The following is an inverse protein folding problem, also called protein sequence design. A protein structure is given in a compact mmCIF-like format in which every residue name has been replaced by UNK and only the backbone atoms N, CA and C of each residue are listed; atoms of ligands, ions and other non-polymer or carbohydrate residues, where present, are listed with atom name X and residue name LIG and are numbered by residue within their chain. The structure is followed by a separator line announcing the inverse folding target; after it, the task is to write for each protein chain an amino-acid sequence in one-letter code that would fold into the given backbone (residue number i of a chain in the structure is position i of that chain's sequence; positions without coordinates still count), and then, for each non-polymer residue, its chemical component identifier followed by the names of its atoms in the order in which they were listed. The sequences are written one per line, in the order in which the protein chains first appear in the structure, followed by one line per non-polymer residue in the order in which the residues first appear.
data_IF_229693679550
#
_entry.id   IF_229693679550
#
_cell.length_a   1.000
_cell.length_b   1.000
_cell.length_c   1.000
_cell.angle_alpha   90.00
_cell.angle_beta   90.00
_cell.angle_gamma   90.00
#
_symmetry.space_group_name_H-M   'P 1'
#
loop_
_entity.id
_entity.type
_entity.pdbx_description
1 polymer ?
#
# COMPACT_ATOMS: atom_id res chain seq x y z
N UNK A 1 4.83 18.29 11.02
CA UNK A 1 3.83 17.74 10.14
C UNK A 1 4.16 17.42 8.82
N UNK A 2 4.55 16.08 8.64
CA UNK A 2 4.83 14.98 7.42
C UNK A 2 5.59 15.86 6.24
N UNK A 3 4.97 17.64 5.68
CA UNK A 3 6.22 18.39 5.06
C UNK A 3 7.08 19.01 5.31
N UNK A 4 7.17 18.92 7.11
CA UNK A 4 8.24 20.06 8.00
C UNK A 4 9.22 19.04 7.83
N UNK A 5 8.95 17.03 7.00
CA UNK A 5 10.25 16.33 7.34
C UNK A 5 10.40 16.24 5.89
N UNK A 6 10.27 16.71 4.73
CA UNK A 6 10.08 16.74 3.64
C UNK A 6 9.55 15.38 2.43
N UNK A 7 7.96 14.54 3.46
CA UNK A 7 7.09 13.66 3.43
C UNK A 7 6.16 14.79 2.56
N UNK A 8 6.34 14.66 1.16
CA UNK A 8 5.09 15.65 0.75
C UNK A 8 3.36 14.88 -0.12
N UNK A 9 4.22 13.34 -0.43
CA UNK A 9 3.31 12.68 -0.60
C UNK A 9 2.66 11.59 -0.04
N UNK A 10 1.27 12.04 0.32
CA UNK A 10 0.69 10.68 1.07
C UNK A 10 -0.66 9.78 0.73
N UNK A 11 -0.60 8.70 0.77
CA UNK A 11 -1.56 8.14 0.14
C UNK A 11 -2.37 7.31 1.32
N UNK A 12 -3.71 7.50 0.86
CA UNK A 12 -4.48 6.71 2.44
C UNK A 12 -4.82 5.19 1.99
N UNK A 13 -4.63 4.20 3.13
CA UNK A 13 -5.18 3.06 2.49
C UNK A 13 -5.82 2.44 4.03
N UNK A 14 -7.57 2.10 3.95
CA UNK A 14 -8.09 1.90 4.76
C UNK A 14 -8.00 0.55 5.42
N UNK A 15 -7.29 -0.03 6.76
CA UNK A 15 -7.12 -1.00 6.64
C UNK A 15 -8.28 -1.59 7.70
N UNK A 16 -8.93 -3.30 7.95
CA UNK A 16 -9.04 -3.72 9.01
C UNK A 16 -10.88 -3.00 8.38
N UNK A 17 -11.10 -2.83 7.61
CA UNK A 17 -12.70 -2.39 7.10
C UNK A 17 -12.99 -3.93 6.97
N UNK A 18 -14.75 -3.25 8.16
CA UNK A 18 -15.79 -4.25 8.43
C UNK A 18 -17.61 -3.93 8.04
N UNK A 19 -17.43 -2.47 7.64
CA UNK A 19 -18.60 -2.48 7.88
C UNK A 19 -18.34 -0.84 6.92
N UNK A 20 -19.93 -0.33 6.63
CA UNK A 20 -19.89 0.58 5.60
C UNK A 20 -19.67 1.93 6.94
N UNK A 21 -20.15 1.61 7.70
CA UNK A 21 -19.66 2.81 8.53
C UNK A 21 -18.22 3.34 8.56
N UNK A 22 -17.35 2.59 8.45
CA UNK A 22 -15.52 2.11 8.44
C UNK A 22 -15.64 2.69 7.10
N UNK A 23 -15.57 2.57 6.09
CA UNK A 23 -15.62 3.36 4.82
C UNK A 23 -16.03 4.73 4.92
N UNK A 24 -17.35 4.87 5.62
CA UNK A 24 -17.61 6.18 5.32
C UNK A 24 -16.75 7.04 6.49
N UNK A 25 -16.21 6.30 7.58
CA UNK A 25 -15.47 7.38 8.30
C UNK A 25 -14.13 7.28 7.65
N UNK A 26 -13.45 6.53 7.40
CA UNK A 26 -12.14 6.42 6.60
C UNK A 26 -12.37 7.88 5.07
N UNK A 27 -13.02 7.71 4.54
CA UNK A 27 -13.40 8.67 3.45
C UNK A 27 -13.84 10.14 4.04
N UNK A 28 -14.40 10.16 5.20
CA UNK A 28 -14.62 11.75 5.84
C UNK A 28 -13.51 11.88 6.77
N UNK A 29 -12.33 11.35 6.96
CA UNK A 29 -11.44 11.47 7.73
C UNK A 29 -10.05 12.34 7.58
N UNK A 30 -9.91 12.21 6.17
CA UNK A 30 -9.00 12.95 5.43
C UNK A 30 -8.93 13.51 4.11
N UNK A 31 -9.80 14.67 4.03
CA UNK A 31 -10.11 14.80 2.98
C UNK A 31 -9.09 15.38 1.39
N UNK A 32 -8.03 15.35 2.10
CA UNK A 32 -7.03 16.15 0.98
C UNK A 32 -5.93 14.90 1.11
N UNK A 33 -5.80 13.53 1.65
CA UNK A 33 -5.34 12.36 1.23
C UNK A 33 -5.99 11.55 0.08
N UNK A 34 -5.30 11.45 -1.17
CA UNK A 34 -6.13 9.93 -2.05
C UNK A 34 -5.94 9.02 -1.57
N UNK A 35 -7.34 8.37 -1.76
CA UNK A 35 -7.72 6.79 -0.74
C UNK A 35 -7.18 5.89 -2.08
N UNK A 36 -6.20 4.94 -1.84
CA UNK A 36 -5.49 3.68 -2.45
C UNK A 36 -6.47 2.62 -2.50
N UNK A 37 -7.18 1.96 -1.60
CA UNK A 37 -8.08 1.22 -1.86
C UNK A 37 -8.48 0.85 -0.01
N UNK A 38 -8.89 -0.37 0.30
CA UNK A 38 -9.57 -0.73 1.73
C UNK A 38 -8.74 -2.26 1.64
N UNK A 39 -8.48 -2.67 2.67
CA UNK A 39 -8.10 -4.03 2.94
C UNK A 39 -9.55 -4.63 4.40
N UNK A 40 -9.89 -5.11 4.22
CA UNK A 40 -11.03 -6.17 5.04
C UNK A 40 -10.85 -6.58 5.94
N UNK A 41 -11.22 -7.10 6.86
CA UNK A 41 -10.39 -7.98 8.21
C UNK A 41 -11.09 -9.44 7.80
N UNK A 42 -9.49 -9.67 7.50
CA UNK A 42 -9.09 -11.28 7.46
C UNK A 42 -8.87 -12.08 8.36
N UNK A 43 -9.77 -13.02 9.30
CA UNK A 43 -9.32 -14.16 10.17
C UNK A 43 -8.04 -14.85 10.07
N UNK A 44 -7.44 -15.09 8.93
CA UNK A 44 -5.66 -15.71 8.65
C UNK A 44 -5.09 -14.42 8.86
N UNK A 45 -5.83 -13.59 8.65
CA UNK A 45 -4.29 -12.36 8.46
C UNK A 45 -4.20 -11.92 10.23
N UNK A 46 -5.12 -11.94 11.07
CA UNK A 46 -5.39 -12.18 12.47
C UNK A 46 -4.76 -13.25 13.32
N UNK A 47 -4.48 -14.58 12.51
CA UNK A 47 -4.18 -15.84 12.93
C UNK A 47 -2.60 -15.70 12.59
N UNK A 48 -2.12 -15.17 11.37
CA UNK A 48 -0.46 -15.42 11.16
C UNK A 48 0.07 -14.21 12.17
N UNK A 49 -0.66 -12.88 12.17
CA UNK A 49 0.25 -12.22 12.82
C UNK A 49 0.21 -12.35 14.39
N UNK A 50 -0.39 -12.83 14.97
CA UNK A 50 -0.67 -13.56 16.08
C UNK A 50 0.69 -15.29 16.31
N UNK A 51 0.79 -16.19 15.33
CA UNK A 51 2.05 -16.93 15.26
C UNK A 51 2.76 -16.76 14.91
N UNK A 52 3.10 -15.48 14.11
CA UNK A 52 4.29 -15.14 14.01
C UNK A 52 4.47 -15.29 12.38
N UNK A 53 4.08 -16.28 11.53
CA UNK A 53 3.77 -16.09 10.34
C UNK A 53 3.25 -15.64 9.28
N UNK A 54 4.29 -15.65 7.85
CA UNK A 54 3.98 -14.69 7.12
C UNK A 54 2.92 -15.08 6.24
N UNK A 55 1.88 -13.44 6.03
CA UNK A 55 0.87 -13.36 5.81
C UNK A 55 0.77 -14.23 4.23
N UNK A 56 2.09 -13.88 3.68
CA UNK A 56 2.25 -14.03 1.93
C UNK A 56 1.44 -15.67 1.69
N UNK A 57 0.88 -15.53 0.51
CA UNK A 57 -0.07 -16.62 0.09
C UNK A 57 -1.09 -17.35 0.64
N UNK A 58 -1.62 -16.99 2.18
CA UNK A 58 -2.63 -17.45 3.07
C UNK A 58 -3.74 -16.85 2.83
N UNK A 59 -3.91 -15.84 2.00
CA UNK A 59 -5.33 -15.47 1.76
C UNK A 59 -5.25 -14.97 0.80
N UNK A 60 -5.90 -15.07 -0.58
CA UNK A 60 -6.05 -14.98 -1.94
C UNK A 60 -6.94 -13.42 -1.96
N UNK A 61 -7.84 -13.59 -1.35
CA UNK A 61 -9.04 -12.00 -1.80
C UNK A 61 -7.79 -10.88 -0.91
N UNK A 62 -7.21 -11.54 0.06
CA UNK A 62 -6.37 -10.32 0.51
C UNK A 62 -5.95 -9.73 0.16
N UNK A 63 -4.61 -11.00 -1.04
CA UNK A 63 -3.19 -11.00 -1.72
C UNK A 63 -3.75 -10.09 -3.10
N UNK A 64 -5.29 -10.06 -3.75
CA UNK A 64 -6.04 -9.54 -4.59
C UNK A 64 -6.07 -8.10 -4.64
N UNK A 65 -6.69 -7.83 -3.72
CA UNK A 65 -6.57 -6.43 -2.85
C UNK A 65 -5.77 -5.46 -2.79
N UNK A 66 -4.11 -6.25 -2.10
CA UNK A 66 -3.18 -5.87 -1.52
C UNK A 66 -2.51 -5.33 -3.02
N UNK A 67 -2.79 -6.05 -4.39
CA UNK A 67 -2.46 -6.23 -4.95
C UNK A 67 -2.67 -4.96 -6.23
N UNK A 68 -4.39 -4.91 -5.91
CA UNK A 68 -4.64 -3.52 -6.25
C UNK A 68 -4.63 -2.23 -6.19
N UNK A 69 -4.38 -2.17 -4.72
CA UNK A 69 -3.63 -0.82 -3.63
C UNK A 69 -2.45 -0.63 -4.01
N UNK A 70 -1.44 -1.31 -4.43
CA UNK A 70 -0.02 -1.49 -4.72
C UNK A 70 -0.18 -0.45 -6.01
N UNK A 71 -0.51 -1.24 -6.88
CA UNK A 71 -0.60 -0.87 -8.20
C UNK A 71 -1.63 0.56 -8.47
N UNK A 72 -2.21 1.04 -7.62
CA UNK A 72 -2.77 2.35 -7.60
C UNK A 72 -1.67 3.17 -6.82
N UNK A 73 -0.94 2.55 -5.78
CA UNK A 73 0.15 3.68 -5.12
C UNK A 73 1.49 3.71 -5.91
N UNK A 74 1.61 2.70 -6.88
CA UNK A 74 2.66 2.80 -7.99
C UNK A 74 2.40 3.97 -8.96
N UNK A 75 0.74 3.69 -9.27
CA UNK A 75 0.27 5.14 -10.28
C UNK A 75 0.60 6.28 -9.61
N UNK A 76 0.14 6.62 -8.45
CA UNK A 76 -0.02 7.75 -7.95
C UNK A 76 1.79 8.08 -7.90
N UNK A 77 2.89 7.66 -7.55
CA UNK A 77 3.63 7.43 -6.78
C UNK A 77 4.44 7.91 -8.55
N UNK A 78 4.37 7.10 -9.53
CA UNK A 78 4.84 7.33 -10.57
C UNK A 78 4.57 8.97 -11.29
N UNK A 79 3.24 9.29 -10.97
CA UNK A 79 3.38 10.87 -11.65
C UNK A 79 3.75 11.70 -11.04
N UNK A 80 4.06 11.57 -9.53
CA UNK A 80 4.52 12.75 -8.63
C UNK A 80 6.31 12.67 -8.40
N UNK A 81 6.83 11.53 -9.32
CA UNK A 81 8.28 11.18 -9.35
C UNK A 81 8.61 10.40 -10.44
N UNK A 82 8.35 10.60 -11.97
CA UNK A 82 9.24 9.95 -12.52
C UNK A 82 10.67 9.06 -12.58
N UNK A 83 10.59 7.74 -11.79
CA UNK A 83 11.16 7.11 -11.92
C UNK A 83 12.36 7.46 -13.45
N UNK A 84 13.15 8.01 -13.28
CA UNK A 84 14.52 7.61 -13.92
C UNK A 84 14.55 6.37 -13.83
N UNK A 85 14.44 5.57 -14.58
CA UNK A 85 15.17 3.69 -14.48
C UNK A 85 16.40 4.31 -14.70
N UNK A 86 17.54 4.34 -14.30
CA UNK A 86 18.81 4.58 -14.49
C UNK A 86 18.95 2.60 -14.78
N UNK A 87 19.10 2.67 -16.17
CA UNK A 87 20.05 1.37 -16.63
C UNK A 87 21.27 1.18 -16.72
N UNK A 88 21.86 0.48 -15.38
CA UNK A 88 22.66 0.13 -15.07
C UNK A 88 23.49 -0.40 -15.64
N UNK A 89 24.50 -0.73 -16.82
CA UNK A 89 24.32 -1.98 -17.17
C UNK A 89 25.56 -2.76 -16.37
N UNK A 90 25.39 -4.40 -16.86
CA UNK A 90 25.94 -5.07 -15.92
C UNK A 90 27.62 -4.85 -16.40
N UNK A 91 28.11 -4.51 -14.93
CA UNK A 91 29.58 -3.97 -14.91
C UNK A 91 30.53 -5.29 -15.34
N UNK A 92 31.14 -5.37 -16.76
CA UNK A 92 31.70 -6.42 -17.15
C UNK A 92 32.97 -6.69 -16.03
N UNK A 93 33.20 -7.84 -15.51
CA UNK A 93 34.24 -7.87 -14.56
C UNK A 93 35.39 -8.24 -15.63
N UNK A 94 36.30 -7.26 -16.05
CA UNK A 94 37.38 -7.38 -16.50
C UNK A 94 38.46 -8.35 -15.83
N UNK A 95 38.58 -9.44 -15.38
CA UNK A 95 39.68 -10.20 -15.04
C UNK A 95 40.71 -10.90 -16.13
#
# INVERSE_FOLDING_TARGET
MASDIGITNLLLVGNKVSSDADLRFIENSLPNIPICGFLGNSDLAVQADRSGESLYGLDADLASSIAVIAAAAEETCRDHFPMEVESHPPSMIHR
#
